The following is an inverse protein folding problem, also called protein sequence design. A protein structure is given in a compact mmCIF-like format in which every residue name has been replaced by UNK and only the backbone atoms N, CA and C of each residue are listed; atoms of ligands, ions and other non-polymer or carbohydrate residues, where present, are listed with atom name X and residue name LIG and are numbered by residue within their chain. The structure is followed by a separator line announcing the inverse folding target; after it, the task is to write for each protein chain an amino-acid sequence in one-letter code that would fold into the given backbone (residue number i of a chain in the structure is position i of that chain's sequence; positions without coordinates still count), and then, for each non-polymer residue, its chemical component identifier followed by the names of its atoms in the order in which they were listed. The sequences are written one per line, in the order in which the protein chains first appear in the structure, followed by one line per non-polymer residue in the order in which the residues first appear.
data_IF_638371440044
#
_entry.id   IF_638371440044
#
_cell.length_a   1.000
_cell.length_b   1.000
_cell.length_c   1.000
_cell.angle_alpha   90.00
_cell.angle_beta   90.00
_cell.angle_gamma   90.00
#
_symmetry.space_group_name_H-M   'P 1'
#
loop_
_entity.id
_entity.type
_entity.pdbx_description
1 polymer ?
#
# COMPACT_ATOMS: atom_id res chain seq x y z
N UNK A 1 4.78 -10.52 6.37
CA UNK A 1 5.72 -11.23 5.62
C UNK A 1 6.71 -9.87 6.01
N UNK A 2 6.60 -9.33 4.83
CA UNK A 2 7.74 -7.79 4.46
C UNK A 2 8.12 -7.55 6.02
N UNK A 3 7.17 -6.81 6.79
CA UNK A 3 7.41 -6.64 8.02
C UNK A 3 8.66 -6.87 9.09
N UNK A 4 8.36 -8.49 9.14
CA UNK A 4 8.66 -9.97 9.88
C UNK A 4 10.33 -9.99 9.48
N UNK A 5 10.41 -10.14 7.80
CA UNK A 5 11.83 -9.88 7.36
C UNK A 5 12.66 -8.41 7.50
N UNK A 6 11.83 -7.58 7.72
CA UNK A 6 12.06 -6.06 7.64
C UNK A 6 13.21 -5.99 9.52
N UNK A 7 12.36 -6.59 10.02
CA UNK A 7 12.70 -6.71 11.72
C UNK A 7 13.94 -7.23 12.05
N UNK A 8 13.91 -8.61 11.43
CA UNK A 8 14.97 -9.63 11.29
C UNK A 8 16.26 -9.38 10.72
N UNK A 9 16.47 -8.55 9.26
CA UNK A 9 17.28 -7.75 8.62
C UNK A 9 17.69 -7.01 9.85
N UNK A 10 17.07 -6.11 9.99
CA UNK A 10 17.72 -5.21 10.80
C UNK A 10 17.86 -5.21 12.68
N UNK A 11 17.52 -6.21 12.93
CA UNK A 11 18.46 -7.11 14.24
C UNK A 11 19.38 -7.86 14.22
N UNK A 12 19.47 -8.55 12.69
CA UNK A 12 20.99 -8.92 12.45
C UNK A 12 21.92 -7.76 12.20
N UNK A 13 21.60 -6.51 11.05
CA UNK A 13 22.40 -5.15 11.34
C UNK A 13 22.72 -4.61 12.25
N UNK A 14 22.11 -4.41 13.32
CA UNK A 14 22.40 -3.95 14.96
C UNK A 14 23.15 -4.77 15.49
N UNK A 15 23.39 -6.34 15.51
CA UNK A 15 24.39 -6.95 15.80
C UNK A 15 23.69 -7.76 16.79
N UNK A 16 22.43 -7.45 16.87
CA UNK A 16 21.77 -8.51 18.14
C UNK A 16 21.52 -10.08 16.84
N UNK A 17 22.29 -10.91 17.56
CA UNK A 17 22.02 -12.08 17.32
C UNK A 17 20.90 -13.35 17.42
N UNK A 18 19.89 -12.11 18.32
CA UNK A 18 19.19 -13.66 18.95
C UNK A 18 17.34 -13.51 17.67
N UNK A 19 16.23 -13.44 18.10
CA UNK A 19 14.89 -13.79 17.38
C UNK A 19 14.11 -12.36 17.23
N UNK A 20 13.03 -12.55 16.36
CA UNK A 20 12.20 -11.33 16.56
C UNK A 20 11.95 -10.79 17.88
N UNK A 21 11.84 -9.81 18.26
CA UNK A 21 11.34 -9.50 19.64
C UNK A 21 9.60 -9.36 19.42
N UNK A 22 9.36 -9.76 21.01
CA UNK A 22 7.64 -9.46 21.27
C UNK A 22 7.37 -8.52 20.55
N UNK A 23 7.73 -7.15 20.77
CA UNK A 23 7.07 -5.98 20.72
C UNK A 23 7.30 -5.64 19.07
N UNK A 24 8.06 -6.25 18.17
CA UNK A 24 7.76 -6.35 16.59
C UNK A 24 7.20 -7.54 16.65
N UNK A 25 7.00 -8.47 17.03
CA UNK A 25 5.98 -9.46 16.77
C UNK A 25 4.35 -8.77 16.71
N UNK A 26 4.25 -7.70 17.89
CA UNK A 26 3.20 -7.30 18.35
C UNK A 26 2.43 -6.18 17.13
N UNK A 27 3.79 -5.37 16.51
CA UNK A 27 3.62 -4.87 15.25
C UNK A 27 3.64 -5.20 14.13
N UNK A 28 3.96 -6.33 13.70
CA UNK A 28 3.52 -7.08 12.62
C UNK A 28 1.87 -7.71 12.88
N UNK A 29 1.28 -8.16 13.96
CA UNK A 29 0.28 -8.08 14.57
C UNK A 29 -0.85 -7.42 13.46
N UNK A 30 -0.76 -5.90 14.45
CA UNK A 30 -1.22 -4.83 14.70
C UNK A 30 -1.34 -4.47 13.42
N UNK A 31 -0.30 -4.89 12.38
CA UNK A 31 -0.65 -4.54 10.94
C UNK A 31 -1.00 -5.16 9.99
N UNK A 32 -1.36 -6.38 10.17
CA UNK A 32 -2.75 -7.45 9.62
C UNK A 32 -3.69 -7.20 10.04
N UNK A 33 -3.95 -6.74 11.24
CA UNK A 33 -5.60 -6.46 11.60
C UNK A 33 -5.54 -4.55 11.14
N UNK A 34 -5.01 -4.02 11.43
CA UNK A 34 -5.24 -2.56 10.17
C UNK A 34 -5.53 -3.02 8.48
N UNK A 35 -4.62 -3.73 8.33
CA UNK A 35 -5.23 -4.45 7.36
C UNK A 35 -6.36 -5.24 6.85
N UNK A 36 -6.38 -5.92 7.77
CA UNK A 36 -7.96 -6.71 7.40
C UNK A 36 -9.17 -5.71 7.87
N UNK A 37 -9.46 -4.82 8.57
CA UNK A 37 -10.32 -3.81 8.70
C UNK A 37 -10.11 -2.82 7.95
N UNK A 38 -9.33 -2.42 6.75
CA UNK A 38 -9.75 -1.43 5.84
C UNK A 38 -10.03 -2.40 4.63
N UNK A 39 -9.46 -3.82 4.27
CA UNK A 39 -10.40 -4.75 3.11
C UNK A 39 -11.99 -4.92 3.44
N UNK A 40 -12.35 -4.81 5.06
CA UNK A 40 -13.78 -4.92 4.98
C UNK A 40 -14.22 -3.09 4.78
N UNK A 41 -13.93 -2.51 4.89
CA UNK A 41 -14.53 -1.21 4.61
C UNK A 41 -14.46 -0.84 3.29
N UNK A 42 -13.14 -1.48 2.49
CA UNK A 42 -12.93 -1.23 1.08
C UNK A 42 -14.06 -2.26 0.68
N UNK A 43 -14.79 -3.37 1.13
CA UNK A 43 -15.68 -4.64 0.94
C UNK A 43 -17.44 -3.81 0.61
N UNK A 44 -17.61 -3.10 1.81
CA UNK A 44 -19.03 -2.01 1.56
C UNK A 44 -18.57 -0.58 0.96
N UNK A 45 -17.56 -0.17 1.04
CA UNK A 45 -17.84 0.74 0.20
C UNK A 45 -17.62 0.94 -1.63
N UNK A 46 -16.81 -0.08 -1.79
CA UNK A 46 -17.01 -0.66 -3.74
C UNK A 46 -18.05 -1.65 -3.82
N UNK A 47 -18.58 -1.55 -2.68
CA UNK A 47 -19.93 -2.68 -2.65
C UNK A 47 -19.78 -3.68 -3.26
N UNK A 48 -18.02 -5.14 -3.04
CA UNK A 48 -17.84 -5.90 -3.80
C UNK A 48 -18.75 -7.06 -2.65
N UNK A 49 -18.79 -8.08 -3.73
CA UNK A 49 -19.55 -9.60 -3.37
C UNK A 49 -18.84 -10.26 -3.02
N UNK A 50 -17.16 -10.33 -3.14
CA UNK A 50 -16.24 -11.72 -2.82
C UNK A 50 -15.40 -10.78 -2.63
N UNK A 51 -14.25 -11.65 -1.54
CA UNK A 51 -13.09 -11.47 -1.16
C UNK A 51 -12.31 -12.77 -0.87
N UNK A 52 -10.80 -12.26 -1.72
CA UNK A 52 -10.17 -13.67 -1.41
C UNK A 52 -11.03 -14.95 -1.78
N UNK A 53 -11.59 -15.18 -3.20
CA UNK A 53 -12.36 -16.24 -3.76
C UNK A 53 -13.57 -16.54 -2.47
N UNK A 54 -13.73 -16.15 -1.29
CA UNK A 54 -15.49 -16.12 -0.78
C UNK A 54 -15.99 -14.51 -0.82
N UNK A 55 -17.67 -15.26 -0.17
CA UNK A 55 -18.63 -14.29 -0.11
C UNK A 55 -17.97 -12.95 0.64
N UNK A 56 -17.56 -11.67 0.22
CA UNK A 56 -17.18 -10.72 1.20
C UNK A 56 -18.30 -10.51 3.02
N UNK A 57 -17.74 -9.95 3.75
CA UNK A 57 -18.30 -9.44 4.66
C UNK A 57 -19.71 -9.06 5.29
N UNK A 58 -19.73 -7.71 4.08
CA UNK A 58 -20.82 -6.67 3.62
C UNK A 58 -22.08 -7.66 2.63
N UNK A 59 -21.90 -9.01 2.35
CA UNK A 59 -23.19 -9.29 1.24
C UNK A 59 -23.24 -11.00 2.45
N UNK A 60 -22.81 -11.30 3.39
CA UNK A 60 -23.37 -12.12 4.14
C UNK A 60 -23.51 -11.61 5.50
N UNK A 61 -22.83 -10.75 5.88
CA UNK A 61 -23.83 -9.81 7.40
C UNK A 61 -24.43 -8.26 7.12
N UNK A 62 -24.49 -8.03 6.05
CA UNK A 62 -24.81 -6.78 5.82
C UNK A 62 -23.80 -5.59 6.30
N UNK A 63 -23.75 -4.41 5.52
CA UNK A 63 -22.79 -3.47 5.76
C UNK A 63 -22.37 -2.57 6.98
N UNK A 64 -23.70 -2.96 7.56
CA UNK A 64 -23.81 -2.05 8.81
C UNK A 64 -22.74 -2.60 10.00
N UNK A 65 -23.22 -4.46 9.79
CA UNK A 65 -22.17 -5.56 10.84
C UNK A 65 -20.37 -5.35 10.42
N UNK A 66 -20.76 -5.00 8.91
CA UNK A 66 -19.01 -4.77 8.53
C UNK A 66 -18.48 -3.95 9.14
N UNK A 67 -19.13 -2.80 8.82
CA UNK A 67 -18.60 -1.27 9.64
C UNK A 67 -18.19 -1.87 10.86
N UNK A 68 -19.35 -1.91 11.68
CA UNK A 68 -18.88 -2.09 13.23
C UNK A 68 -17.51 -3.59 13.87
N UNK A 69 -17.85 -4.54 12.65
CA UNK A 69 -16.60 -5.49 12.49
C UNK A 69 -15.11 -4.69 12.44
N UNK A 70 -15.04 -4.10 11.34
CA UNK A 70 -13.56 -3.38 11.17
C UNK A 70 -13.25 -2.03 11.99
N UNK A 71 -14.80 -1.65 12.59
CA UNK A 71 -14.21 -0.75 14.30
C UNK A 71 -13.76 -1.48 14.91
N UNK A 72 -14.50 -2.67 15.78
CA UNK A 72 -14.04 -3.63 16.66
C UNK A 72 -12.34 -4.27 16.68
N UNK A 73 -11.98 -4.75 14.97
CA UNK A 73 -10.65 -4.96 14.56
C UNK A 73 -9.66 -3.69 15.09
N UNK A 74 -10.26 -2.41 14.21
CA UNK A 74 -9.32 -1.33 14.84
C UNK A 74 -8.99 -0.75 16.32
N UNK A 75 -10.10 -1.10 16.80
CA UNK A 75 -10.27 -0.60 18.48
C UNK A 75 -9.16 -1.71 19.13
N UNK A 76 -8.98 -3.03 18.72
CA UNK A 76 -8.38 -4.12 19.13
C UNK A 76 -7.08 -3.90 18.84
N UNK A 77 -6.50 -3.55 17.93
CA UNK A 77 -5.46 -3.02 17.45
C UNK A 77 -5.08 -2.01 17.58
N UNK A 78 -5.34 -0.63 18.62
CA UNK A 78 -5.36 0.39 18.88
C UNK A 78 -4.82 0.31 20.17
N UNK A 79 -5.47 -0.85 21.14
CA UNK A 79 -5.70 -1.29 22.94
C UNK A 79 -3.96 -2.34 22.58
N UNK A 80 -3.95 -3.09 21.49
CA UNK A 80 -2.30 -3.44 21.32
C UNK A 80 -1.56 -2.71 21.38
N UNK A 81 -1.65 -1.47 20.45
CA UNK A 81 -0.20 -1.09 20.54
C UNK A 81 0.04 0.78 21.72
N UNK A 82 -1.69 0.33 22.30
CA UNK A 82 -0.92 1.24 23.42
C UNK A 82 -0.54 0.44 24.60
N UNK A 83 -0.49 -0.64 24.62
CA UNK A 83 -0.20 -1.83 25.18
C UNK A 83 1.40 -1.61 25.04
N UNK A 84 1.76 -1.60 23.74
CA UNK A 84 3.39 -1.52 23.59
C UNK A 84 4.15 -0.67 24.10
N UNK A 85 3.70 0.47 24.27
CA UNK A 85 4.35 1.83 25.71
C UNK A 85 4.76 2.59 24.51
N UNK A 86 5.43 2.51 22.98
CA UNK A 86 5.95 3.34 22.49
C UNK A 86 5.13 4.08 21.75
N UNK A 87 5.48 5.68 22.09
CA UNK A 87 4.44 6.60 21.46
C UNK A 87 4.99 6.73 19.62
N UNK A 88 6.34 6.28 19.31
CA UNK A 88 6.12 6.83 17.97
C UNK A 88 6.32 5.60 17.03
N UNK A 89 5.84 4.45 17.76
CA UNK A 89 5.46 3.49 17.24
C UNK A 89 3.65 3.50 16.86
N UNK A 90 2.85 4.23 18.25
CA UNK A 90 1.58 4.44 17.80
C UNK A 90 1.39 5.50 17.07
N UNK A 91 2.26 6.99 17.20
CA UNK A 91 1.94 7.74 15.82
C UNK A 91 2.51 7.10 14.58
N UNK A 92 3.46 6.59 14.47
CA UNK A 92 3.10 6.11 12.61
C UNK A 92 2.45 5.23 12.73
N UNK A 93 1.70 4.10 13.72
CA UNK A 93 0.25 3.32 12.89
C UNK A 93 -0.81 4.08 12.85
N UNK A 94 -1.03 4.79 13.82
CA UNK A 94 -2.01 5.80 13.57
C UNK A 94 -1.68 6.88 12.38
N UNK A 95 -1.18 7.42 12.54
CA UNK A 95 -0.65 8.13 10.71
C UNK A 95 -1.10 7.15 9.50
N UNK A 96 -0.97 5.86 9.46
CA UNK A 96 -1.38 4.71 8.82
C UNK A 96 -2.60 4.80 9.31
N UNK A 97 -3.48 4.65 9.99
CA UNK A 97 -4.92 4.94 9.34
C UNK A 97 -5.62 6.00 8.88
N UNK A 98 -5.15 7.38 9.37
CA UNK A 98 -5.32 8.58 8.74
C UNK A 98 -4.58 8.44 6.77
N UNK A 99 -3.32 8.16 6.70
CA UNK A 99 -3.12 8.10 5.15
C UNK A 99 -4.16 6.95 4.36
N UNK A 100 -4.47 5.64 5.31
CA UNK A 100 -5.69 5.17 4.57
C UNK A 100 -6.76 5.56 4.28
N UNK A 101 -7.06 6.43 5.22
CA UNK A 101 -8.98 7.81 5.30
C UNK A 101 -8.71 8.49 3.66
N UNK A 102 -7.55 9.13 3.91
CA UNK A 102 -7.01 10.52 3.25
C UNK A 102 -7.31 9.54 1.64
N UNK A 103 -6.37 8.70 1.08
CA UNK A 103 -5.97 8.03 0.35
C UNK A 103 -7.72 7.16 -0.26
N UNK A 104 -8.65 7.23 0.63
CA UNK A 104 -9.72 7.10 -0.04
C UNK A 104 -10.48 8.04 0.32
N UNK A 105 -10.22 9.40 0.54
CA UNK A 105 -10.99 10.46 -0.28
C UNK A 105 -10.66 10.90 -1.32
N UNK A 106 -9.60 10.98 -0.93
CA UNK A 106 -8.36 10.76 -2.94
C UNK A 106 -8.90 10.48 -4.10
N UNK A 107 -10.01 8.97 -3.90
CA UNK A 107 -10.93 8.69 -4.85
C UNK A 107 -12.23 9.63 -4.70
N UNK A 108 -12.51 10.34 -4.31
CA UNK A 108 -13.89 11.06 -4.64
C UNK A 108 -13.78 12.63 -5.81
N UNK A 109 -12.31 12.29 -6.10
CA UNK A 109 -11.57 13.80 -6.80
C UNK A 109 -10.76 12.79 -7.84
N UNK A 110 -10.78 14.22 -9.23
CA UNK A 110 -9.74 13.58 -10.07
C UNK A 110 -9.59 15.22 -10.47
N UNK A 111 -8.49 15.23 -11.04
CA UNK A 111 -7.52 16.77 -11.21
C UNK A 111 -7.68 16.83 -12.72
N UNK A 112 -7.84 18.18 -12.90
CA UNK A 112 -7.94 18.59 -14.53
C UNK A 112 -6.96 18.80 -15.13
N UNK A 113 -5.43 18.94 -14.27
CA UNK A 113 -4.19 19.39 -15.26
C UNK A 113 -3.45 17.81 -14.85
N UNK A 114 -3.21 17.47 -16.20
CA UNK A 114 -2.14 15.74 -16.39
C UNK A 114 -1.19 15.69 -15.61
N UNK A 115 -0.17 16.82 -14.92
CA UNK A 115 1.10 16.48 -14.02
C UNK A 115 0.28 16.56 -12.64
N UNK A 116 -0.78 17.31 -12.08
CA UNK A 116 -0.99 17.42 -10.90
C UNK A 116 -1.98 15.42 -11.03
N UNK A 117 -2.40 15.21 -11.86
CA UNK A 117 -3.12 14.36 -11.75
C UNK A 117 -2.30 12.90 -11.59
N UNK A 118 -1.07 12.84 -11.99
CA UNK A 118 0.02 11.98 -11.97
C UNK A 118 0.36 12.19 -10.55
N UNK A 119 0.66 13.13 -10.18
CA UNK A 119 1.02 13.76 -8.68
C UNK A 119 -0.05 12.83 -7.40
N UNK A 120 -1.01 13.30 -7.82
CA UNK A 120 -2.25 12.86 -6.78
C UNK A 120 -2.84 11.18 -7.36
N UNK A 121 -2.27 10.79 -8.37
CA UNK A 121 -2.44 9.24 -8.02
C UNK A 121 -1.32 8.45 -7.37
N UNK A 122 -0.14 8.83 -7.40
CA UNK A 122 1.17 8.51 -6.87
C UNK A 122 1.24 8.55 -5.27
N UNK A 123 0.27 9.76 -4.77
CA UNK A 123 0.18 10.44 -3.55
C UNK A 123 -1.41 9.14 -2.88
N UNK A 124 -2.05 9.68 -3.52
CA UNK A 124 -3.15 8.64 -3.41
C UNK A 124 -3.19 6.93 -3.10
N UNK A 125 -1.88 6.08 -4.22
CA UNK A 125 -1.24 4.71 -3.90
C UNK A 125 -0.27 5.05 -2.42
N UNK A 126 0.16 5.96 -2.20
CA UNK A 126 1.02 5.83 -1.26
C UNK A 126 0.49 6.46 0.06
N UNK A 127 -0.61 6.56 0.15
CA UNK A 127 -1.82 6.34 1.11
C UNK A 127 -2.73 5.12 1.40
N UNK A 128 -3.18 4.76 0.54
CA UNK A 128 -4.38 3.71 0.22
C UNK A 128 -3.21 2.14 0.48
N UNK A 129 -2.11 1.86 0.34
CA UNK A 129 -1.36 1.02 -0.24
C UNK A 129 -0.03 1.01 0.47
N UNK A 130 0.71 1.69 -0.45
CA UNK A 130 2.27 1.63 0.22
C UNK A 130 2.66 2.18 1.89
N UNK A 131 1.68 2.97 2.58
CA UNK A 131 1.49 3.41 3.55
C UNK A 131 1.88 2.36 5.12
N UNK A 132 0.76 1.42 4.69
CA UNK A 132 0.86 0.56 6.02
C UNK A 132 2.27 -0.24 5.52
N UNK A 133 2.67 -0.81 4.47
CA UNK A 133 4.18 -1.22 4.86
C UNK A 133 5.08 -0.52 5.04
N UNK A 134 5.33 0.52 4.51
CA UNK A 134 6.59 1.50 5.28
C UNK A 134 6.52 1.99 6.42
N UNK A 135 5.74 2.48 7.05
CA UNK A 135 5.27 2.92 8.50
C UNK A 135 5.28 1.53 9.33
N UNK A 136 4.91 0.14 9.09
CA UNK A 136 5.16 -0.89 9.75
C UNK A 136 6.55 -1.21 9.81
N UNK A 137 7.10 -1.40 8.68
CA UNK A 137 8.45 -1.67 8.58
C UNK A 137 9.55 -0.92 9.02
N UNK A 138 9.51 1.02 9.32
CA UNK A 138 9.91 1.78 10.00
C UNK A 138 9.71 1.06 11.67
N UNK A 139 7.88 0.98 11.78
CA UNK A 139 7.98 0.50 13.19
C UNK A 139 8.89 -0.49 14.19
N UNK A 140 8.97 -1.66 13.29
CA UNK A 140 9.58 -2.81 13.52
C UNK A 140 10.81 -2.17 13.85
N UNK A 141 11.49 -1.04 13.12
CA UNK A 141 12.79 -0.70 13.25
C UNK A 141 13.50 0.52 14.39
N UNK A 142 12.45 1.16 14.54
CA UNK A 142 12.38 2.21 15.71
C UNK A 142 12.04 1.63 16.93
N UNK A 143 11.14 0.63 17.01
CA UNK A 143 11.37 -0.53 18.37
C UNK A 143 12.62 -1.25 18.71
N UNK A 144 13.54 -1.21 17.87
CA UNK A 144 15.40 -1.54 18.03
C UNK A 144 16.00 -0.44 18.25
N UNK A 145 15.60 0.85 17.17
CA UNK A 145 16.33 2.13 17.45
C UNK A 145 16.28 2.96 19.00
N UNK A 146 14.95 2.60 19.15
CA UNK A 146 14.82 2.79 20.70
C UNK A 146 15.77 2.29 22.13
N UNK A 147 16.31 1.15 21.74
CA UNK A 147 17.44 0.98 22.42
C UNK A 147 18.93 1.63 21.81
N UNK A 148 19.37 2.41 20.76
CA UNK A 148 20.55 2.54 19.87
C UNK A 148 20.39 3.97 19.38
N UNK A 149 18.95 4.65 18.65
CA UNK A 149 18.98 5.85 18.95
C UNK A 149 19.46 6.64 17.54
N UNK A 150 19.31 6.92 16.16
CA UNK A 150 19.00 8.60 15.76
C UNK A 150 18.31 8.28 14.30
N UNK A 151 17.66 9.14 13.92
CA UNK A 151 16.29 9.14 12.72
C UNK A 151 16.82 9.62 11.01
N UNK A 152 16.15 8.78 10.51
CA UNK A 152 14.91 9.72 8.99
C UNK A 152 14.98 8.88 8.17
N UNK A 153 13.16 9.12 7.65
CA UNK A 153 12.40 9.49 6.72
C UNK A 153 12.39 7.88 5.42
N UNK A 154 11.38 8.18 4.38
CA UNK A 154 10.86 7.21 3.78
C UNK A 154 10.35 7.23 1.98
N UNK A 155 10.28 6.51 1.38
CA UNK A 155 8.84 5.97 0.37
C UNK A 155 9.12 5.70 -1.10
N UNK A 156 8.04 5.15 -2.18
CA UNK A 156 6.87 4.36 -2.03
C UNK A 156 6.72 4.39 -3.41
N UNK A 157 5.80 2.92 -3.78
CA UNK A 157 5.04 2.66 -4.66
C UNK A 157 3.55 1.96 -4.95
N UNK A 158 3.05 2.03 -6.08
CA UNK A 158 1.52 1.28 -6.77
C UNK A 158 0.64 0.17 -6.28
N UNK A 159 -0.05 0.20 -7.02
CA UNK A 159 -1.87 0.27 -7.52
C UNK A 159 -3.08 -0.71 -8.22
N UNK A 160 -4.23 -0.26 -7.98
CA UNK A 160 -4.87 -1.25 -8.28
C UNK A 160 -6.60 -0.53 -9.09
N UNK A 161 -6.59 0.60 -10.05
CA UNK A 161 -7.71 1.20 -9.56
C UNK A 161 -8.44 1.73 -10.63
N UNK A 162 -8.49 1.24 -12.12
CA UNK A 162 -9.33 1.71 -12.94
C UNK A 162 -10.75 1.03 -12.87
N UNK A 163 -11.25 0.02 -12.58
CA UNK A 163 -12.72 -0.21 -12.28
C UNK A 163 -13.87 0.60 -11.67
N UNK A 164 -12.69 1.25 -10.79
CA UNK A 164 -13.68 2.26 -9.76
C UNK A 164 -13.71 3.94 -10.38
N UNK A 165 -13.50 3.57 -11.33
CA UNK A 165 -13.41 5.17 -12.18
C UNK A 165 -12.44 5.91 -11.81
N UNK A 166 -11.09 5.07 -11.62
CA UNK A 166 -9.82 5.99 -11.22
C UNK A 166 -8.50 5.82 -12.43
N UNK A 167 -8.27 6.88 -13.14
CA UNK A 167 -6.74 6.74 -13.86
C UNK A 167 -5.78 5.82 -13.13
N UNK A 168 -4.57 4.98 -13.80
CA UNK A 168 -3.92 4.16 -13.00
C UNK A 168 -2.76 5.49 -13.95
N UNK A 169 -1.50 4.53 -13.65
CA UNK A 169 -0.03 5.07 -14.53
C UNK A 169 -0.10 4.32 -15.88
N UNK A 170 -0.77 3.36 -16.28
CA UNK A 170 -1.03 3.30 -17.48
C UNK A 170 -1.48 3.81 -18.69
N UNK A 171 -2.32 4.13 -17.96
CA UNK A 171 -3.47 5.53 -18.46
C UNK A 171 -3.12 6.89 -18.46
N UNK A 172 -2.81 6.93 -17.23
CA UNK A 172 -2.33 8.32 -17.12
C UNK A 172 -0.81 8.60 -18.61
N UNK A 173 -0.04 7.49 -18.53
CA UNK A 173 1.08 7.55 -19.49
C UNK A 173 0.38 7.45 -21.09
N UNK A 174 -0.49 6.44 -20.94
CA UNK A 174 -1.22 6.79 -22.36
C UNK A 174 -1.70 7.66 -22.89
N UNK A 175 -2.39 9.03 -21.97
CA UNK A 175 -3.31 9.93 -21.91
C UNK A 175 -2.25 10.90 -22.61
N UNK A 176 -0.82 10.99 -22.38
CA UNK A 176 0.26 11.64 -23.64
C UNK A 176 0.17 11.37 -24.75
N UNK A 177 -0.15 10.11 -24.95
CA UNK A 177 -0.09 10.19 -26.32
C UNK A 177 -1.49 10.24 -27.28
N UNK A 178 -2.58 9.95 -26.08
CA UNK A 178 -3.85 9.70 -26.47
C UNK A 178 -4.50 11.11 -26.42
N UNK A 179 -4.86 12.10 -26.52
CA UNK A 179 -5.45 13.52 -24.87
C UNK A 179 -6.86 12.90 -24.95
N UNK A 180 -7.56 12.44 -25.52
CA UNK A 180 -9.02 11.92 -25.99
C UNK A 180 -8.90 11.38 -24.37
N UNK A 181 -8.29 10.53 -24.01
CA UNK A 181 -8.58 10.02 -22.61
C UNK A 181 -8.87 10.76 -21.30
N UNK A 182 -8.44 12.51 -21.77
CA UNK A 182 -8.90 13.30 -21.21
C UNK A 182 -10.59 13.34 -20.37
N UNK A 183 -11.35 13.22 -21.10
CA UNK A 183 -12.33 13.44 -21.23
C UNK A 183 -13.11 12.39 -20.68
N UNK A 184 -12.30 11.12 -21.27
CA UNK A 184 -13.30 9.29 -20.23
C UNK A 184 -12.79 9.79 -19.17
N UNK A 185 -11.29 10.24 -18.78
CA UNK A 185 -10.93 10.77 -17.20
C UNK A 185 -11.90 11.48 -15.95
N UNK A 186 -12.03 12.49 -16.84
CA UNK A 186 -12.76 13.60 -16.57
C UNK A 186 -14.17 13.18 -15.47
N UNK A 187 -14.68 12.12 -16.50
CA UNK A 187 -16.04 11.75 -16.71
C UNK A 187 -15.87 10.56 -15.90
N UNK A 188 -15.24 9.86 -15.08
CA UNK A 188 -14.54 8.61 -14.50
C UNK A 188 -14.82 7.30 -15.35
N UNK A 189 -14.82 7.54 -16.56
CA UNK A 189 -15.43 6.03 -17.07
C UNK A 189 -16.65 6.06 -17.25
N UNK A 190 -17.59 6.60 -16.70
CA UNK A 190 -18.67 6.04 -16.54
C UNK A 190 -19.47 6.41 -18.20
N UNK A 191 -19.23 6.62 -18.97
CA UNK A 191 -19.91 7.07 -20.51
C UNK A 191 -19.81 5.42 -20.98
N UNK A 192 -20.85 5.23 -21.84
CA UNK A 192 -20.92 3.69 -22.54
C UNK A 192 -19.33 3.57 -23.33
N UNK A 193 -18.80 2.33 -23.24
CA UNK A 193 -17.46 1.91 -23.80
C UNK A 193 -16.20 2.85 -23.56
N UNK A 194 -16.54 3.87 -22.64
CA UNK A 194 -15.31 4.40 -21.84
C UNK A 194 -13.88 3.77 -21.42
N UNK A 195 -14.40 2.39 -20.79
CA UNK A 195 -13.14 1.35 -20.36
C UNK A 195 -12.91 0.37 -21.43
N UNK A 196 -13.52 -0.08 -22.07
CA UNK A 196 -13.06 -0.44 -23.11
C UNK A 196 -11.97 0.39 -24.60
N UNK A 197 -12.26 1.68 -24.67
CA UNK A 197 -11.89 2.73 -25.31
C UNK A 197 -10.26 3.04 -24.36
N UNK A 198 -10.09 3.13 -23.50
CA UNK A 198 -9.39 3.45 -22.47
C UNK A 198 -8.75 1.97 -22.55
N UNK A 199 -9.00 0.95 -22.70
CA UNK A 199 -8.51 -0.25 -22.53
C UNK A 199 -7.47 -0.55 -23.82
N UNK A 200 -8.29 0.64 -24.91
CA UNK A 200 -7.58 0.10 -26.39
C UNK A 200 -6.57 0.77 -26.47
N UNK A 201 -6.76 2.01 -26.02
CA UNK A 201 -5.88 3.39 -26.22
C UNK A 201 -4.83 3.19 -25.40
N UNK A 202 -4.86 2.26 -24.05
CA UNK A 202 -3.74 1.78 -23.43
C UNK A 202 -2.97 0.35 -24.21
N UNK A 203 -3.62 -0.31 -24.74
CA UNK A 203 -2.70 -1.06 -26.12
C UNK A 203 -2.10 -0.31 -26.82
N UNK A 204 -2.08 -0.07 -27.56
CA UNK A 204 -2.00 1.08 -28.59
C UNK A 204 -0.66 2.07 -27.81
N UNK A 205 -0.20 2.44 -26.62
CA UNK A 205 0.31 3.29 -26.50
C UNK A 205 1.59 3.22 -25.65
N UNK A 206 2.68 3.22 -25.47
CA UNK A 206 3.72 2.43 -24.62
C UNK A 206 2.89 2.60 -23.13
N UNK A 207 2.09 2.74 -22.69
CA UNK A 207 1.44 3.35 -21.08
C UNK A 207 2.14 1.67 -20.44
N UNK A 208 1.79 0.67 -20.85
CA UNK A 208 2.05 -0.62 -19.98
C UNK A 208 3.85 -0.26 -20.05
N UNK A 209 4.48 0.01 -21.04
CA UNK A 209 6.03 -0.09 -20.84
C UNK A 209 6.92 1.03 -19.36
N UNK A 210 6.05 1.79 -19.76
CA UNK A 210 6.53 3.07 -18.95
C UNK A 210 6.15 2.61 -17.67
N UNK A 211 4.75 2.33 -17.38
CA UNK A 211 4.41 1.60 -16.13
C UNK A 211 5.66 0.35 -15.61
N UNK A 212 5.93 -0.56 -16.25
CA UNK A 212 6.74 -1.41 -15.64
C UNK A 212 8.00 -0.67 -15.86
N UNK A 213 8.60 0.13 -16.71
CA UNK A 213 9.49 1.27 -16.30
C UNK A 213 9.93 1.55 -14.91
N UNK A 214 8.62 2.32 -14.53
CA UNK A 214 8.27 2.86 -13.17
C UNK A 214 8.29 1.96 -11.78
N UNK A 215 7.73 0.66 -12.11
CA UNK A 215 7.58 -0.15 -11.15
C UNK A 215 9.32 -0.79 -11.07
N UNK A 216 10.22 -0.77 -12.24
CA UNK A 216 11.71 -1.92 -12.20
C UNK A 216 12.28 -0.32 -10.99
N UNK A 217 12.04 0.76 -11.87
CA UNK A 217 12.98 2.01 -10.74
C UNK A 217 12.78 1.78 -9.53
N UNK A 218 11.31 2.11 -8.72
CA UNK A 218 11.24 1.27 -7.07
C UNK A 218 11.78 0.25 -7.09
N UNK A 219 11.52 -1.11 -7.69
CA UNK A 219 12.34 -2.34 -7.60
C UNK A 219 13.62 -1.99 -6.92
N UNK A 220 14.64 -1.39 -7.85
CA UNK A 220 15.67 -1.41 -7.85
C UNK A 220 16.02 -0.10 -7.23
N UNK A 221 15.38 1.15 -6.44
CA UNK A 221 15.57 1.89 -5.50
C UNK A 221 15.40 1.10 -4.18
N UNK A 222 14.23 0.25 -3.99
CA UNK A 222 14.28 -0.73 -2.69
C UNK A 222 14.96 -1.36 -2.61
N UNK A 223 15.64 -2.24 -3.41
CA UNK A 223 17.05 -3.08 -3.13
C UNK A 223 17.89 -2.71 -2.51
N UNK A 224 18.45 -0.80 -3.85
CA UNK A 224 19.53 -0.69 -3.47
C UNK A 224 19.40 -0.03 -1.52
N UNK A 225 18.40 0.07 -1.05
CA UNK A 225 18.00 0.56 0.04
C UNK A 225 17.96 -0.47 0.82
N UNK A 226 17.54 -1.96 0.87
CA UNK A 226 17.76 -3.01 1.50
C UNK A 226 19.56 -3.16 1.47
N UNK A 227 20.45 -3.08 0.70
CA UNK A 227 21.99 -3.33 0.19
C UNK A 227 22.65 -2.92 1.71
N UNK A 228 21.97 -1.76 1.94
CA UNK A 228 22.60 -1.23 2.98
C UNK A 228 22.48 -1.78 4.56
N UNK A 229 21.59 -2.60 4.54
CA UNK A 229 21.32 -4.04 5.81
C UNK A 229 22.82 -4.93 5.47
N UNK A 230 23.57 -5.66 7.04
CA UNK A 230 24.22 -6.48 7.23
C UNK A 230 23.87 -7.82 5.78
N UNK A 231 24.14 -8.75 5.60
CA UNK A 231 23.98 -9.46 4.74
C UNK A 231 23.46 -10.50 5.80
N UNK A 232 22.82 -11.24 5.49
CA UNK A 232 21.42 -12.12 6.17
C UNK A 232 19.94 -12.87 5.33
N UNK A 233 20.02 -14.09 5.86
CA UNK A 233 18.96 -15.07 5.11
C UNK A 233 17.22 -13.55 5.13
N UNK A 234 17.01 -13.01 5.85
CA UNK A 234 16.30 -12.34 6.10
C UNK A 234 16.13 -10.98 5.34
N UNK A 235 17.30 -10.20 4.99
CA UNK A 235 17.35 -9.75 3.94
C UNK A 235 17.58 -10.10 2.37
N UNK A 236 17.84 -11.28 2.30
CA UNK A 236 17.94 -11.65 0.95
C UNK A 236 16.64 -11.81 0.85
N UNK A 237 16.03 -12.93 1.28
CA UNK A 237 14.41 -12.60 1.39
C UNK A 237 13.60 -11.79 0.98
N UNK A 238 14.24 -10.61 1.88
CA UNK A 238 13.70 -8.69 0.86
C UNK A 238 13.72 -8.86 -0.34
N UNK A 239 14.86 -8.53 -0.96
CA UNK A 239 15.48 -8.91 -1.77
C UNK A 239 15.16 -9.70 -3.07
N UNK A 240 14.51 -11.45 -2.78
CA UNK A 240 13.75 -12.21 -3.65
C UNK A 240 12.59 -11.81 -3.77
N UNK A 241 11.70 -11.29 -2.58
CA UNK A 241 10.43 -10.83 -2.23
C UNK A 241 10.42 -9.45 -3.50
N UNK A 242 11.01 -8.42 -3.38
CA UNK A 242 11.11 -7.29 -3.77
C UNK A 242 11.21 -7.27 -5.57
N UNK A 243 12.23 -8.37 -6.23
CA UNK A 243 12.29 -8.96 -7.81
C UNK A 243 11.10 -9.83 -8.08
N UNK A 244 10.29 -10.25 -7.46
CA UNK A 244 9.14 -11.59 -7.55
C UNK A 244 7.83 -10.55 -7.76
N UNK A 245 7.98 -9.57 -7.25
CA UNK A 245 6.97 -8.33 -7.47
C UNK A 245 6.83 -8.17 -9.12
N UNK A 246 8.10 -7.90 -9.82
CA UNK A 246 7.86 -7.44 -11.71
C UNK A 246 7.42 -8.83 -12.09
N UNK A 247 7.63 -9.71 -11.49
CA UNK A 247 7.62 -11.17 -12.15
C UNK A 247 6.30 -12.00 -12.21
N UNK A 248 5.60 -11.52 -11.14
CA UNK A 248 4.47 -11.88 -10.55
C UNK A 248 3.21 -11.87 -11.64
N UNK A 249 2.50 -13.20 -12.46
CA UNK A 249 2.01 -13.48 -13.58
C UNK A 249 0.93 -14.10 -12.28
N UNK A 250 -0.58 -13.00 -12.71
CA UNK A 250 -1.75 -13.27 -11.74
C UNK A 250 -2.22 -15.22 -12.12
#
# INVERSE_FOLDING_TARGET
MIVLLAAGACNKHTGNKSKILQSQETVVMVSEMIHTASLIHDDVIDGANTRRGKVSVNTKFGEKMSVLAADYILSCASKTLAQLGNAEVVKLLAKVVDDLIKGEFMQLGSKENPDERFNHYLEKTYKKTASLVACCCRAVVDDILDFIATDKEMGKPTATDLQLGLATAPVLFACEQFPELNALIMRRFKGPNDVEEARQAVHKSDGIARSYTLASQYTKEAVKQIHKLSASPERDALISITHKVLERRK
#
